data_IF_634450825272
#
_entry.id   IF_634450825272
#
_cell.length_a   1.000
_cell.length_b   1.000
_cell.length_c   1.000
_cell.angle_alpha   90.00
_cell.angle_beta   90.00
_cell.angle_gamma   90.00
#
_symmetry.space_group_name_H-M   'P 1'
#
loop_
_entity.id
_entity.type
_entity.pdbx_description
1 polymer ?
#
# COMPACT_ATOMS: atom_id res chain seq x y z
N UNK A 1 8.87 -14.06 -5.33
CA UNK A 1 8.28 -15.10 -4.43
C UNK A 1 7.05 -14.82 -3.56
N UNK A 2 5.84 -15.79 -3.83
CA UNK A 2 4.69 -15.61 -3.13
C UNK A 2 5.26 -15.86 -1.87
N UNK A 3 4.07 -14.99 -1.01
CA UNK A 3 4.54 -15.04 0.50
C UNK A 3 3.04 -15.31 1.22
N UNK A 4 2.72 -16.03 2.07
CA UNK A 4 1.90 -16.08 2.95
C UNK A 4 1.37 -14.68 3.45
N UNK A 5 -0.47 -14.68 3.50
CA UNK A 5 -0.65 -12.88 3.93
C UNK A 5 -0.39 -13.05 5.31
N UNK A 6 -0.24 -12.02 5.94
CA UNK A 6 -0.18 -11.66 7.04
C UNK A 6 -0.98 -11.29 8.52
N UNK A 7 -1.32 -11.78 9.09
CA UNK A 7 -3.05 -12.02 9.63
C UNK A 7 -2.63 -11.12 11.09
N UNK A 8 -1.69 -11.32 11.84
CA UNK A 8 -1.50 -10.78 12.88
C UNK A 8 -1.84 -9.26 13.27
N UNK A 9 -2.84 -8.97 13.35
CA UNK A 9 -3.36 -7.48 14.22
C UNK A 9 -2.36 -6.75 14.65
N UNK A 10 -1.50 -7.46 15.65
CA UNK A 10 -0.08 -6.87 16.57
C UNK A 10 0.80 -6.40 15.29
N UNK A 11 1.26 -7.23 14.70
CA UNK A 11 1.93 -6.45 13.38
C UNK A 11 1.94 -5.83 13.07
N UNK A 12 -0.01 -5.98 12.24
CA UNK A 12 -0.05 -5.30 11.05
C UNK A 12 -0.42 -3.00 12.08
N UNK A 13 -0.28 -3.38 13.19
CA UNK A 13 -0.50 -2.00 14.29
C UNK A 13 0.88 -1.44 14.00
N UNK A 14 2.22 -2.15 13.49
CA UNK A 14 3.12 -1.51 13.47
C UNK A 14 3.71 -0.05 12.76
N UNK A 15 4.20 0.56 12.96
CA UNK A 15 4.49 1.49 12.01
C UNK A 15 5.66 1.19 11.13
N UNK A 16 5.99 0.62 9.91
CA UNK A 16 6.58 0.48 8.94
C UNK A 16 7.85 1.40 9.10
N UNK A 17 9.27 0.85 9.22
CA UNK A 17 10.25 1.38 8.91
C UNK A 17 10.65 1.74 7.64
N UNK A 18 11.76 2.76 7.38
CA UNK A 18 11.90 3.51 5.90
C UNK A 18 12.46 2.34 4.95
N UNK A 19 12.29 1.91 3.90
CA UNK A 19 12.90 1.29 3.14
C UNK A 19 13.94 1.39 2.54
N UNK A 20 15.14 0.11 1.82
CA UNK A 20 16.18 1.18 1.87
C UNK A 20 16.31 -0.19 0.22
N UNK A 21 17.80 0.00 -0.63
CA UNK A 21 18.21 -0.98 -1.20
C UNK A 21 18.31 -1.98 -0.94
N UNK A 22 18.44 -2.43 0.14
CA UNK A 22 18.26 -4.05 0.71
C UNK A 22 16.36 -4.53 0.26
N UNK A 23 16.10 -3.61 0.27
CA UNK A 23 14.82 -4.55 0.53
C UNK A 23 13.68 -4.77 -1.13
N UNK A 24 15.23 -4.24 -1.95
CA UNK A 24 14.28 -4.67 -3.24
C UNK A 24 13.84 -6.02 -3.58
N UNK A 25 14.42 -7.00 -2.87
CA UNK A 25 14.04 -8.35 -2.94
C UNK A 25 12.45 -8.60 -2.29
N UNK A 26 12.27 -7.63 -1.22
CA UNK A 26 10.68 -7.68 -0.86
C UNK A 26 9.98 -7.12 -1.74
N UNK A 27 10.29 -6.31 -2.36
CA UNK A 27 8.98 -5.78 -3.13
C UNK A 27 8.94 -6.18 -4.28
N UNK A 28 9.58 -7.36 -4.96
CA UNK A 28 9.37 -8.11 -5.62
C UNK A 28 8.98 -9.30 -5.65
N UNK A 29 8.72 -9.80 -4.09
CA UNK A 29 7.64 -10.62 -3.19
C UNK A 29 6.32 -10.11 -3.01
N UNK A 30 6.24 -8.89 -2.84
CA UNK A 30 4.91 -7.79 -3.27
C UNK A 30 4.27 -8.20 -3.82
N UNK A 31 5.10 -8.14 -5.33
CA UNK A 31 4.09 -8.36 -6.71
C UNK A 31 3.97 -9.69 -7.07
N UNK A 32 4.79 -10.74 -6.51
CA UNK A 32 4.63 -11.73 -6.93
C UNK A 32 3.00 -11.98 -5.98
N UNK A 33 3.49 -11.69 -5.06
CA UNK A 33 1.88 -12.10 -3.76
C UNK A 33 0.97 -11.08 -4.65
N UNK A 34 0.92 -9.72 -4.78
CA UNK A 34 -0.54 -9.31 -5.47
C UNK A 34 -0.86 -9.82 -6.10
N UNK A 35 -0.36 -10.53 -7.52
CA UNK A 35 -0.31 -11.07 -9.16
C UNK A 35 -0.82 -12.44 -8.23
N UNK A 36 -0.34 -12.95 -7.31
CA UNK A 36 -1.36 -14.52 -7.34
C UNK A 36 -2.98 -14.01 -6.70
N UNK A 37 -3.13 -12.82 -5.72
CA UNK A 37 -4.06 -12.62 -5.30
C UNK A 37 -5.13 -11.36 -6.26
N UNK A 38 -4.75 -11.63 -7.56
CA UNK A 38 -5.42 -10.24 -8.30
C UNK A 38 -6.70 -10.62 -8.79
N UNK A 39 -7.21 -11.55 -8.31
CA UNK A 39 -8.67 -11.66 -8.60
C UNK A 39 -9.90 -11.13 -7.12
N UNK A 40 -8.83 -10.54 -6.65
CA UNK A 40 -9.89 -10.10 -5.55
C UNK A 40 -8.35 -8.97 -4.58
N UNK A 41 -7.69 -8.85 -5.17
CA UNK A 41 -6.60 -7.71 -4.20
C UNK A 41 -6.58 -6.73 -5.87
N UNK A 42 -6.31 -5.29 -5.42
CA UNK A 42 -6.03 -4.31 -5.77
C UNK A 42 -4.25 -3.82 -5.48
N UNK A 43 -4.36 -3.88 -4.45
CA UNK A 43 -3.09 -3.12 -3.70
C UNK A 43 -2.66 -4.11 -2.38
N UNK A 44 -1.31 -3.80 -1.81
CA UNK A 44 -0.40 -4.59 -0.76
C UNK A 44 0.19 -3.50 -0.30
N UNK A 45 0.53 -3.59 0.99
CA UNK A 45 1.47 -2.98 1.60
C UNK A 45 2.74 -4.46 2.50
N UNK A 46 3.95 -4.14 2.39
CA UNK A 46 4.85 -5.00 3.06
C UNK A 46 4.69 -6.13 4.39
N UNK A 47 4.24 -5.45 5.16
CA UNK A 47 3.41 -5.82 6.15
C UNK A 47 2.50 -6.88 5.83
N UNK A 48 1.30 -6.60 4.77
CA UNK A 48 0.83 -7.99 4.74
C UNK A 48 1.67 -9.29 4.68
N UNK A 49 2.82 -9.08 3.87
CA UNK A 49 3.76 -10.49 3.85
C UNK A 49 4.76 -10.44 4.79
N UNK A 50 4.63 -10.15 5.81
CA UNK A 50 5.41 -10.06 6.96
C UNK A 50 6.79 -9.09 7.32
N UNK A 51 6.29 -8.49 6.52
CA UNK A 51 7.87 -7.32 6.51
C UNK A 51 7.57 -5.65 6.80
N UNK A 52 7.94 -5.45 8.17
CA UNK A 52 7.13 -4.04 8.52
C UNK A 52 8.46 -2.96 7.81
N UNK A 53 8.27 -2.87 6.85
CA UNK A 53 8.80 -1.67 5.57
C UNK A 53 8.05 -0.95 5.23
N UNK A 54 8.55 -0.25 4.44
CA UNK A 54 7.21 1.17 3.85
C UNK A 54 7.60 1.19 2.68
N UNK A 55 7.13 -0.32 1.92
CA UNK A 55 6.92 -0.48 0.77
C UNK A 55 4.70 -0.55 0.38
N UNK A 56 4.56 -0.42 -0.90
CA UNK A 56 2.96 -0.52 -1.32
C UNK A 56 3.28 -1.54 -2.87
N UNK A 57 2.48 -1.93 -3.32
CA UNK A 57 2.46 -2.25 -4.56
C UNK A 57 0.51 -2.37 -4.88
N UNK A 58 0.30 -1.77 -6.27
CA UNK A 58 -0.76 -1.72 -6.42
C UNK A 58 -1.01 -1.81 -7.77
N UNK A 59 -2.01 -1.74 -8.68
CA UNK A 59 -2.60 -1.38 -9.45
C UNK A 59 -3.09 -0.26 -10.33
N UNK A 60 -2.59 0.02 -11.04
CA UNK A 60 -2.24 1.85 -11.34
C UNK A 60 -3.08 1.50 -12.54
N UNK A 61 -4.44 1.31 -12.81
CA UNK A 61 -4.67 1.50 -14.40
C UNK A 61 -4.43 0.35 -15.17
N UNK A 62 -4.27 -0.67 -14.49
CA UNK A 62 -4.28 -1.98 -15.35
C UNK A 62 -2.39 -2.57 -15.28
N UNK A 63 -1.98 -1.87 -14.55
CA UNK A 63 -0.58 -1.88 -14.27
C UNK A 63 0.22 -1.58 -13.27
N UNK A 64 0.80 -3.00 -12.70
CA UNK A 64 0.96 -2.75 -11.12
C UNK A 64 2.35 -1.89 -11.07
N UNK A 65 1.91 -1.12 -9.73
CA UNK A 65 3.46 -0.53 -9.48
C UNK A 65 3.73 -0.31 -8.09
N UNK A 66 5.26 -0.32 -7.91
CA UNK A 66 5.49 -0.07 -6.75
C UNK A 66 6.04 0.93 -5.96
N UNK A 67 5.75 1.68 -4.62
CA UNK A 67 6.51 2.68 -4.23
C UNK A 67 7.26 2.59 -3.10
N UNK A 68 8.41 3.15 -2.76
CA UNK A 68 9.11 2.90 -1.56
C UNK A 68 9.06 4.00 -1.10
N UNK A 69 8.93 4.17 0.64
CA UNK A 69 8.46 5.24 1.32
C UNK A 69 7.79 6.00 0.65
N UNK A 70 6.04 5.55 0.62
CA UNK A 70 5.50 6.69 0.06
C UNK A 70 5.16 7.57 1.12
N UNK A 71 4.60 8.57 0.71
CA UNK A 71 4.15 9.87 1.70
C UNK A 71 2.70 10.82 0.85
N UNK A 72 2.01 10.91 1.59
CA UNK A 72 0.78 12.02 1.18
C UNK A 72 1.66 13.49 1.25
N UNK A 73 1.61 14.09 0.82
CA UNK A 73 1.80 15.19 0.51
C UNK A 73 0.73 16.73 0.49
N UNK A 74 -0.32 16.12 -0.13
CA UNK A 74 -1.50 17.14 -0.19
C UNK A 74 -2.68 16.00 -0.34
N UNK A 75 -3.65 16.45 -0.32
CA UNK A 75 -4.94 15.73 0.05
C UNK A 75 -6.37 16.58 0.04
N UNK A 76 -7.23 16.30 -0.79
CA UNK A 76 -8.30 17.46 -1.14
C UNK A 76 -9.53 16.29 -1.73
N UNK A 77 -10.88 16.88 -1.51
CA UNK A 77 -11.96 16.01 -1.69
C UNK A 77 -12.89 14.66 -0.47
N UNK A 78 -12.71 15.25 0.79
CA UNK A 78 -13.02 14.47 1.80
C UNK A 78 -14.13 13.83 0.97
N UNK A 79 -13.98 11.91 1.63
CA UNK A 79 -15.62 11.29 1.16
C UNK A 79 -15.24 10.50 2.07
N UNK A 80 -16.50 9.62 2.56
CA UNK A 80 -16.93 8.40 3.35
C UNK A 80 -16.69 7.50 2.43
N UNK A 81 -15.51 5.96 2.98
CA UNK A 81 -15.28 4.59 1.73
C UNK A 81 -15.53 3.58 2.97
N UNK A 82 -16.13 2.14 2.27
CA UNK A 82 -16.05 1.03 3.08
C UNK A 82 -15.11 0.26 2.44
N UNK A 83 -14.04 -0.42 2.81
CA UNK A 83 -12.72 -1.21 2.44
C UNK A 83 -12.45 -2.40 3.33
N UNK A 84 -12.07 -3.43 2.44
CA UNK A 84 -11.77 -4.77 3.18
C UNK A 84 -10.11 -5.02 2.82
N UNK A 85 -9.62 -5.81 3.26
CA UNK A 85 -7.84 -5.90 3.16
C UNK A 85 -8.16 -7.58 3.51
N UNK A 86 -6.90 -8.50 2.95
CA UNK A 86 -6.78 -9.54 2.66
C UNK A 86 -6.50 -9.85 3.98
N UNK A 87 -5.67 -9.21 4.98
CA UNK A 87 -5.39 -9.32 6.12
C UNK A 87 -5.61 -9.22 7.20
N UNK A 88 -7.10 -8.50 7.14
CA UNK A 88 -8.61 -8.58 7.89
C UNK A 88 -9.68 -8.83 7.68
N UNK A 89 -10.84 -9.56 8.59
CA UNK A 89 -11.78 -9.68 8.14
C UNK A 89 -12.93 -8.72 8.03
N UNK A 90 -13.64 -8.78 7.09
CA UNK A 90 -15.00 -8.09 6.91
C UNK A 90 -14.53 -6.52 6.20
N UNK A 91 -15.49 -5.38 6.74
CA UNK A 91 -14.99 -4.40 5.94
C UNK A 91 -15.53 -3.42 7.07
N UNK A 92 -14.33 -2.22 6.58
CA UNK A 92 -14.41 -0.86 7.55
C UNK A 92 -14.58 0.14 6.85
N UNK A 93 -15.58 1.12 7.31
CA UNK A 93 -15.76 2.47 7.24
C UNK A 93 -14.27 3.35 7.29
N UNK A 94 -13.98 4.07 6.22
CA UNK A 94 -12.96 5.16 6.28
C UNK A 94 -12.92 6.53 5.83
N UNK A 95 -12.40 7.12 6.47
CA UNK A 95 -12.50 8.41 5.33
C UNK A 95 -11.47 8.77 4.71
N UNK A 96 -11.61 8.86 3.28
CA UNK A 96 -10.58 9.04 1.64
C UNK A 96 -10.97 10.64 1.28
N UNK A 97 -9.35 11.03 0.37
CA UNK A 97 -9.76 12.28 -0.32
C UNK A 97 -10.06 11.91 -1.78
N UNK A 98 -10.21 12.44 -2.48
CA UNK A 98 -10.60 11.91 -3.98
C UNK A 98 -9.44 12.66 -4.85
N UNK A 99 -8.26 13.38 -3.90
CA UNK A 99 -7.35 13.49 -4.96
C UNK A 99 -6.40 13.80 -4.00
N UNK A 100 -4.86 13.17 -4.15
CA UNK A 100 -3.80 12.91 -2.88
C UNK A 100 -2.63 13.48 -3.96
N UNK A 101 -1.94 14.41 -3.56
CA UNK A 101 -0.45 14.24 -4.11
C UNK A 101 0.78 13.39 -3.24
N UNK A 102 1.24 12.88 -3.80
CA UNK A 102 1.95 11.04 -3.50
C UNK A 102 3.90 11.85 -3.61
N UNK A 103 4.83 11.87 -2.91
CA UNK A 103 5.91 11.70 -2.95
C UNK A 103 6.36 10.15 -2.29
N UNK A 104 6.66 9.53 -3.45
CA UNK A 104 7.60 8.41 -3.06
C UNK A 104 9.06 8.13 -3.74
N UNK A 105 9.67 6.88 -3.58
CA UNK A 105 10.71 6.70 -4.28
C UNK A 105 10.62 5.64 -4.87
N UNK A 106 11.21 5.33 -6.16
CA UNK A 106 11.27 4.27 -7.40
C UNK A 106 12.48 3.36 -6.96
N UNK A 107 12.41 2.10 -7.81
CA UNK A 107 13.46 1.07 -7.62
C UNK A 107 14.99 1.64 -7.48
N UNK A 108 14.97 2.65 -8.21
CA UNK A 108 16.41 3.45 -8.13
C UNK A 108 16.51 4.02 -6.97
N UNK A 109 15.62 4.24 -5.88
CA UNK A 109 15.48 5.59 -4.86
C UNK A 109 15.72 6.67 -5.12
N UNK A 110 15.06 6.85 -6.53
CA UNK A 110 14.70 8.14 -7.25
C UNK A 110 13.62 9.04 -6.38
N UNK A 111 13.48 10.18 -6.13
CA UNK A 111 11.98 10.69 -5.29
C UNK A 111 11.30 11.49 -6.88
N UNK A 112 9.95 10.54 -6.69
CA UNK A 112 9.16 10.90 -7.66
C UNK A 112 7.98 11.54 -6.84
N UNK A 113 6.53 12.30 -7.41
CA UNK A 113 6.32 13.18 -7.04
C UNK A 113 4.71 13.18 -8.18
N UNK A 114 3.66 12.81 -7.80
CA UNK A 114 2.83 13.07 -8.51
C UNK A 114 1.64 13.03 -7.84
N UNK A 115 0.66 13.15 -8.38
CA UNK A 115 -0.90 13.48 -8.07
C UNK A 115 -1.98 12.43 -8.08
N UNK A 116 -2.65 12.01 -7.69
CA UNK A 116 -3.47 10.77 -8.61
C UNK A 116 -5.14 11.41 -7.38
N UNK A 117 -5.73 10.55 -8.50
CA UNK A 117 -7.71 11.02 -8.28
C UNK A 117 -7.89 9.41 -8.17
N UNK A 118 -9.38 9.41 -7.98
CA UNK A 118 -10.41 8.55 -8.01
C UNK A 118 -9.55 7.15 -7.08
N UNK A 119 -10.49 5.89 -7.89
CA UNK A 119 -9.89 4.59 -7.20
C UNK A 119 -8.45 4.50 -6.75
N UNK A 120 -7.93 4.74 -7.89
CA UNK A 120 -5.96 4.89 -8.07
C UNK A 120 -5.55 5.11 -6.43
N UNK A 121 -6.41 6.32 -6.13
CA UNK A 121 -5.85 7.45 -5.51
C UNK A 121 -7.00 6.80 -3.85
N UNK A 122 -7.83 6.21 -3.77
CA UNK A 122 -8.09 4.86 -2.82
C UNK A 122 -7.40 4.05 -2.53
N UNK A 123 -6.91 3.31 -3.41
CA UNK A 123 -6.28 2.63 -2.92
C UNK A 123 -4.89 2.60 -2.61
N UNK A 124 -3.78 3.39 -2.84
CA UNK A 124 -2.77 4.35 -2.59
C UNK A 124 -2.90 4.87 -0.87
N UNK A 125 -4.00 5.55 -0.88
CA UNK A 125 -4.29 5.61 0.81
C UNK A 125 -4.64 4.47 1.90
N UNK A 126 -4.88 3.67 1.07
CA UNK A 126 -5.16 2.56 1.96
C UNK A 126 -3.89 1.32 2.43
N UNK A 127 -3.31 1.37 1.38
CA UNK A 127 -1.75 0.89 1.66
C UNK A 127 -0.43 1.91 2.09
N UNK A 128 -1.16 2.71 2.15
CA UNK A 128 0.13 4.02 3.19
C UNK A 128 -0.83 3.89 4.81
N UNK A 129 -2.01 3.60 4.69
CA UNK A 129 -2.53 3.50 5.91
C UNK A 129 -2.04 2.16 6.46
N UNK A 130 -0.95 0.88 5.97
CA UNK A 130 -1.14 -0.04 6.18
C UNK A 130 0.76 0.55 6.99
N UNK A 131 1.34 1.21 6.22
CA UNK A 131 2.71 1.39 6.62
C UNK A 131 2.63 2.13 7.61
N UNK A 132 1.25 2.66 7.98
CA UNK A 132 1.29 3.91 9.52
C UNK A 132 0.63 2.94 10.46
N UNK A 133 0.53 1.48 10.37
CA UNK A 133 -0.13 0.90 11.23
C UNK A 133 -1.44 0.96 11.60
N UNK A 134 -2.05 1.31 10.27
CA UNK A 134 -3.84 1.55 10.61
C UNK A 134 -4.60 0.32 10.07
N UNK A 135 -5.25 -0.56 11.09
CA UNK A 135 -6.09 -1.71 10.65
C UNK A 135 -7.11 -1.35 9.50
N UNK A 136 -7.20 -1.06 8.34
CA UNK A 136 -8.32 -0.99 7.87
C UNK A 136 -8.66 -2.01 6.81
#
# INVERSE_FOLDING_TARGET
MIREICRDETFLAQKAAPATADDLATAQDLLDTLTAHKDGCVGMAANMIGVCKRIIAFDNEGTYMVMFNPVIVRQSGPYEAQEGCLSLTGVRKTKRFQTVKVQWQNEKFQTRLKTYTGWTAEIIQHEIDHCNGILI
#
